data_IF_129011702277
#
_entry.id   IF_129011702277
#
_cell.length_a   1.000
_cell.length_b   1.000
_cell.length_c   1.000
_cell.angle_alpha   90.00
_cell.angle_beta   90.00
_cell.angle_gamma   90.00
#
_symmetry.space_group_name_H-M   'P 1'
#
loop_
_entity.id
_entity.type
_entity.pdbx_description
1 polymer ?
#
# COMPACT_ATOMS: atom_id res chain seq x y z
N UNK A 1 1.18 -20.75 -6.75
CA UNK A 1 1.58 -19.58 -7.17
C UNK A 1 3.33 -19.52 -6.27
N UNK A 2 4.03 -19.08 -6.89
CA UNK A 2 5.41 -19.12 -6.70
C UNK A 2 6.09 -17.74 -5.72
N UNK A 3 6.46 -17.97 -4.88
CA UNK A 3 7.29 -17.26 -4.21
C UNK A 3 7.46 -15.85 -4.93
N UNK A 4 8.12 -16.16 -5.68
CA UNK A 4 8.92 -15.02 -6.52
C UNK A 4 7.67 -14.37 -7.11
N UNK A 5 6.14 -14.35 -7.10
CA UNK A 5 5.54 -13.62 -7.65
C UNK A 5 4.73 -12.73 -6.90
N UNK A 6 4.82 -13.18 -5.14
CA UNK A 6 4.36 -12.76 -3.93
C UNK A 6 5.49 -11.34 -4.05
N UNK A 7 6.49 -11.72 -3.86
CA UNK A 7 7.94 -10.91 -3.92
C UNK A 7 7.75 -9.20 -4.98
N UNK A 8 7.44 -9.19 -6.04
CA UNK A 8 7.04 -8.79 -7.05
C UNK A 8 5.82 -7.65 -6.99
N UNK A 9 4.89 -8.57 -6.12
CA UNK A 9 3.44 -7.77 -5.86
C UNK A 9 3.71 -7.02 -4.77
N UNK A 10 4.53 -7.56 -3.36
CA UNK A 10 4.73 -6.69 -2.36
C UNK A 10 5.91 -5.15 -2.44
N UNK A 11 7.06 -5.40 -3.91
CA UNK A 11 7.97 -5.06 -4.34
C UNK A 11 6.75 -3.61 -4.64
N UNK A 12 5.67 -3.95 -5.97
CA UNK A 12 5.03 -3.29 -6.59
C UNK A 12 4.20 -1.98 -5.73
N UNK A 13 3.56 -2.96 -4.71
CA UNK A 13 2.97 -2.17 -3.64
C UNK A 13 3.95 -0.99 -2.43
N UNK A 14 4.82 -1.92 -1.98
CA UNK A 14 5.91 -0.70 -1.92
C UNK A 14 6.61 0.49 -2.85
N UNK A 15 6.25 0.55 -4.27
CA UNK A 15 6.80 1.52 -4.97
C UNK A 15 5.97 2.36 -5.25
N UNK A 16 4.30 1.53 -5.46
CA UNK A 16 2.44 2.74 -5.17
C UNK A 16 2.45 3.53 -4.03
N UNK A 17 2.75 2.93 -2.81
CA UNK A 17 2.79 3.46 -1.71
C UNK A 17 3.66 4.25 -1.57
N UNK A 18 5.08 4.65 -1.47
CA UNK A 18 6.30 5.48 -1.62
C UNK A 18 5.63 6.56 -2.86
N UNK A 19 5.26 6.55 -3.92
CA UNK A 19 5.11 7.34 -4.81
C UNK A 19 3.59 8.37 -4.50
N UNK A 20 2.78 6.97 -3.84
CA UNK A 20 1.76 8.17 -3.29
C UNK A 20 1.72 9.25 -2.04
N UNK A 21 2.65 8.50 -0.67
CA UNK A 21 3.16 9.69 0.03
C UNK A 21 4.23 10.89 -0.76
N UNK A 22 5.04 10.68 -1.70
CA UNK A 22 5.76 12.02 -2.56
C UNK A 22 4.66 12.86 -2.95
N UNK A 23 3.69 12.12 -3.96
CA UNK A 23 2.76 13.05 -4.44
C UNK A 23 1.59 14.06 -3.73
N UNK A 24 1.65 13.41 -2.52
CA UNK A 24 0.98 14.02 -1.16
C UNK A 24 2.16 14.83 -0.29
N UNK A 25 3.31 14.83 -0.84
CA UNK A 25 4.68 16.11 0.00
C UNK A 25 4.04 17.09 -1.25
N UNK A 26 4.45 16.72 -2.45
CA UNK A 26 4.39 18.00 -3.10
C UNK A 26 2.88 18.49 -3.42
N UNK A 27 1.95 17.66 -3.08
CA UNK A 27 0.70 18.77 -3.16
C UNK A 27 0.36 19.85 -2.50
N UNK A 28 1.22 19.04 -1.03
CA UNK A 28 0.95 19.79 0.16
C UNK A 28 2.38 20.88 -0.02
N UNK A 29 3.12 20.61 -0.15
CA UNK A 29 4.26 21.36 -0.59
C UNK A 29 4.27 23.19 -1.77
N UNK A 30 2.97 22.58 -2.84
CA UNK A 30 2.25 23.65 -3.60
C UNK A 30 1.24 24.19 -2.82
N UNK A 31 0.12 24.15 -1.10
CA UNK A 31 -0.43 24.90 -0.76
C UNK A 31 -2.06 24.05 -1.24
N UNK A 32 -1.73 22.65 -1.71
CA UNK A 32 -3.07 21.93 -2.17
C UNK A 32 -3.78 21.87 -0.76
N UNK A 33 -5.18 21.66 -0.46
CA UNK A 33 -5.60 21.65 0.82
C UNK A 33 -6.21 19.68 0.54
N UNK A 34 -5.98 19.49 1.55
CA UNK A 34 -5.87 17.69 1.06
C UNK A 34 -7.74 17.70 1.73
N UNK A 35 -8.35 16.62 0.73
CA UNK A 35 -9.88 16.33 0.67
C UNK A 35 -10.04 15.46 1.67
N UNK A 36 -9.01 14.58 2.02
CA UNK A 36 -8.95 13.56 2.77
C UNK A 36 -8.90 14.06 4.65
N UNK A 37 -9.94 13.86 5.11
CA UNK A 37 -10.38 14.25 6.69
C UNK A 37 -9.12 13.47 7.60
N UNK A 38 -9.31 12.26 7.16
CA UNK A 38 -8.40 11.64 7.93
C UNK A 38 -6.42 11.63 7.72
N UNK A 39 -6.29 11.97 6.10
CA UNK A 39 -4.88 12.15 5.85
C UNK A 39 -4.47 13.69 6.24
N UNK A 40 -5.08 14.59 6.09
CA UNK A 40 -4.98 16.34 6.89
C UNK A 40 -5.32 15.87 8.56
N UNK A 41 -5.62 14.85 9.17
CA UNK A 41 -5.36 15.10 10.66
C UNK A 41 -4.58 14.64 11.25
N UNK A 42 -3.67 13.56 9.93
CA UNK A 42 -2.00 13.24 10.45
C UNK A 42 -1.07 14.19 10.01
N UNK A 43 -1.39 14.76 8.84
CA UNK A 43 -0.17 15.82 8.21
C UNK A 43 -0.12 16.76 9.06
N UNK A 44 -1.41 17.47 9.45
CA UNK A 44 -1.62 18.45 10.49
C UNK A 44 -1.12 18.35 11.50
N UNK A 45 -1.20 17.05 12.50
CA UNK A 45 -1.03 16.93 13.69
C UNK A 45 0.50 16.60 13.63
N UNK A 46 1.16 16.04 12.65
CA UNK A 46 2.63 15.46 13.07
C UNK A 46 3.56 15.54 11.53
N UNK A 47 2.72 16.14 11.05
CA UNK A 47 3.93 15.98 9.23
C UNK A 47 3.80 14.70 8.58
N UNK A 48 4.34 15.08 7.50
CA UNK A 48 4.30 13.91 6.31
C UNK A 48 5.38 12.57 6.64
N UNK A 49 5.77 13.04 7.25
CA UNK A 49 7.14 11.73 7.72
C UNK A 49 6.08 10.51 8.18
N UNK A 50 4.94 11.04 9.56
CA UNK A 50 4.11 9.78 9.96
C UNK A 50 3.12 8.97 9.19
N UNK A 51 2.82 9.72 8.10
CA UNK A 51 2.27 9.53 6.66
C UNK A 51 3.13 8.45 6.19
N UNK A 52 4.09 8.43 6.11
CA UNK A 52 5.20 7.36 4.87
C UNK A 52 5.27 6.29 5.82
N UNK A 53 5.62 6.38 7.33
CA UNK A 53 5.79 5.76 8.31
C UNK A 53 4.21 4.52 8.46
N UNK A 54 3.02 5.22 8.49
CA UNK A 54 2.33 4.46 8.73
C UNK A 54 1.85 3.35 7.08
N UNK A 55 2.43 4.07 6.28
CA UNK A 55 2.00 3.35 4.75
C UNK A 55 3.16 2.34 4.76
N UNK A 56 4.64 2.51 5.51
CA UNK A 56 5.31 1.54 5.35
C UNK A 56 5.05 0.30 5.80
N UNK A 57 4.22 0.75 6.95
CA UNK A 57 3.85 0.01 8.33
C UNK A 57 2.89 -1.44 7.78
N UNK A 58 2.23 -0.46 7.27
CA UNK A 58 1.10 -1.57 6.21
C UNK A 58 2.07 -2.32 4.96
N UNK A 59 2.33 -2.35 4.30
CA UNK A 59 3.33 -2.61 3.13
C UNK A 59 3.82 -3.53 3.86
N UNK A 60 4.77 -3.66 5.39
CA UNK A 60 5.28 -4.58 6.17
C UNK A 60 4.39 -5.93 6.97
N UNK A 61 2.72 -5.15 7.35
CA UNK A 61 1.57 -6.15 7.75
C UNK A 61 1.51 -6.76 6.48
N UNK A 62 1.52 -6.47 5.73
CA UNK A 62 0.42 -7.05 3.92
C UNK A 62 1.98 -8.38 3.54
N UNK A 63 2.49 -7.47 3.75
CA UNK A 63 4.24 -8.73 3.72
C UNK A 63 4.25 -9.62 4.29
N UNK A 64 4.21 -9.52 5.71
CA UNK A 64 3.87 -10.60 6.65
C UNK A 64 3.07 -11.44 6.78
N UNK A 65 1.99 -10.50 6.29
CA UNK A 65 0.24 -11.78 6.19
C UNK A 65 0.74 -12.63 4.97
N UNK A 66 1.34 -12.02 4.15
CA UNK A 66 1.76 -13.07 2.96
C UNK A 66 2.59 -14.11 3.19
N UNK A 67 3.97 -14.04 3.89
CA UNK A 67 4.92 -14.96 4.30
C UNK A 67 3.65 -16.04 5.33
N UNK A 68 3.15 -15.81 6.33
CA UNK A 68 2.25 -16.39 7.32
C UNK A 68 1.12 -17.38 6.21
N UNK A 69 0.59 -16.72 5.83
CA UNK A 69 -0.14 -17.28 5.02
C UNK A 69 0.00 -18.41 3.63
N UNK A 70 1.82 -18.24 3.55
CA UNK A 70 2.25 -18.86 2.28
C UNK A 70 2.74 -20.12 3.28
N UNK A 71 3.18 -19.91 4.52
CA UNK A 71 3.73 -20.80 5.40
C UNK A 71 2.58 -22.20 5.84
N UNK A 72 1.49 -21.32 5.77
CA UNK A 72 0.14 -22.14 6.70
C UNK A 72 -0.83 -22.95 5.11
N UNK A 73 -0.40 -22.66 3.84
CA UNK A 73 -0.56 -23.35 2.71
C UNK A 73 -1.03 -24.82 2.28
N UNK A 74 0.10 -25.44 3.21
CA UNK A 74 0.48 -26.89 2.86
C UNK A 74 -0.46 -27.12 4.22
N UNK A 75 -0.99 -27.01 5.35
CA UNK A 75 -1.96 -27.43 6.12
C UNK A 75 -3.40 -27.82 5.54
N UNK A 76 -3.74 -27.52 4.82
CA UNK A 76 -5.09 -27.56 4.27
C UNK A 76 -5.96 -26.13 3.55
N UNK A 77 -7.20 -26.60 2.63
CA UNK A 77 -8.12 -25.88 1.86
C UNK A 77 -7.90 -24.60 2.49
N UNK A 78 -8.35 -24.18 3.50
CA UNK A 78 -8.65 -22.91 4.18
C UNK A 78 -7.50 -22.10 3.92
N UNK A 79 -6.10 -22.73 4.49
CA UNK A 79 -4.73 -21.81 4.19
C UNK A 79 -4.40 -21.38 2.72
N UNK A 80 -5.08 -22.28 1.97
CA UNK A 80 -5.19 -22.02 0.51
C UNK A 80 -5.84 -20.77 -0.08
N UNK A 81 -7.27 -20.97 0.59
CA UNK A 81 -8.19 -19.64 0.66
C UNK A 81 -7.50 -18.00 1.14
N UNK A 82 -7.26 -18.30 2.46
CA UNK A 82 -6.59 -16.94 2.89
C UNK A 82 -5.89 -16.70 2.31
N UNK A 83 -4.14 -17.36 1.47
CA UNK A 83 -3.35 -16.89 0.84
C UNK A 83 -3.99 -16.15 -0.96
N UNK A 84 -5.00 -16.42 -0.93
CA UNK A 84 -5.22 -16.14 -2.35
C UNK A 84 -6.09 -14.79 -1.74
N UNK A 85 -6.97 -14.95 -1.05
CA UNK A 85 -7.52 -13.71 -0.32
C UNK A 85 -6.13 -12.51 -0.46
N UNK A 86 -5.16 -12.66 0.96
CA UNK A 86 -4.66 -11.70 0.90
C UNK A 86 -3.55 -11.30 -0.59
N UNK A 87 -3.49 -12.05 -1.79
CA UNK A 87 -2.63 -11.72 -2.54
C UNK A 87 -3.92 -10.94 -3.21
N UNK A 88 -5.34 -10.89 -3.57
CA UNK A 88 -6.25 -10.51 -4.17
C UNK A 88 -6.24 -9.29 -3.67
N UNK A 89 -6.02 -9.33 -2.23
CA UNK A 89 -6.33 -7.99 -1.48
C UNK A 89 -5.25 -6.78 -2.13
N UNK A 90 -3.45 -7.39 -1.74
CA UNK A 90 -2.41 -6.59 -2.52
C UNK A 90 -2.54 -6.33 -3.92
N UNK A 91 -2.81 -7.25 -4.36
CA UNK A 91 -3.11 -6.50 -6.43
C UNK A 91 -4.34 -5.52 -6.13
N UNK A 92 -5.22 -5.59 -5.58
CA UNK A 92 -6.29 -4.09 -6.08
C UNK A 92 -5.89 -3.41 -4.83
N UNK A 93 -5.45 -3.15 -3.53
CA UNK A 93 -4.41 -2.19 -3.35
C UNK A 93 -3.65 -1.52 -4.19
N UNK A 94 -2.57 -2.33 -4.73
CA UNK A 94 -1.83 -1.69 -5.40
C UNK A 94 -2.14 -1.27 -6.88
N UNK A 95 -2.96 -1.54 -7.50
CA UNK A 95 -3.69 -0.85 -9.16
C UNK A 95 -4.59 -0.04 -8.40
N UNK A 96 -5.54 0.62 -7.18
CA UNK A 96 -5.98 1.18 -6.81
C UNK A 96 -4.90 2.66 -6.48
N UNK A 97 -3.95 2.02 -5.99
CA UNK A 97 -2.51 2.85 -5.66
C UNK A 97 -2.31 3.63 -6.73
N UNK A 98 -1.70 2.75 -8.26
CA UNK A 98 -0.97 3.33 -8.98
C UNK A 98 -2.42 3.95 -10.18
N UNK A 99 -3.40 3.70 -9.80
CA UNK A 99 -4.59 5.10 -10.34
C UNK A 99 -5.28 6.38 -9.70
N UNK A 100 -4.76 5.88 -8.60
CA UNK A 100 -4.86 7.24 -7.71
C UNK A 100 -3.36 8.24 -8.44
N UNK A 101 -2.24 7.63 -7.96
CA UNK A 101 -1.21 8.08 -8.08
C UNK A 101 -1.30 8.69 -9.83
N UNK A 102 -1.46 7.42 -10.36
CA UNK A 102 -1.80 8.41 -12.19
C UNK A 102 -2.68 9.35 -12.11
N UNK A 103 -3.97 9.25 -11.33
CA UNK A 103 -4.76 10.55 -11.12
C UNK A 103 -4.24 12.19 -10.79
N UNK A 104 -3.11 11.57 -9.96
CA UNK A 104 -2.18 12.85 -9.04
C UNK A 104 -1.59 13.66 -10.27
N UNK A 105 -0.49 12.53 -10.87
CA UNK A 105 -0.04 12.70 -12.23
C UNK A 105 -0.45 13.81 -13.30
N UNK A 106 -1.77 13.04 -13.56
CA UNK A 106 -2.43 13.86 -14.64
C UNK A 106 -3.32 15.33 -14.03
N UNK A 107 -3.28 15.57 -13.05
CA UNK A 107 -3.40 17.00 -12.35
C UNK A 107 -2.73 17.91 -11.77
N UNK A 108 -1.46 17.37 -12.32
CA UNK A 108 -0.04 18.19 -12.36
C UNK A 108 -0.23 18.93 -13.68
#
# INVERSE_FOLDING_TARGET
MNARLGAIWIGLLGIAEFTDVASTALDKARGAVELMPVTESIIVANGIARLALLKLLLVVAIAMALVITFRWRHRGPLGHSAHRFVLNSCRITTVVGALASLHNALLF
#
